data_IF_143761858777
#
_entry.id   IF_143761858777
#
_cell.length_a   1.000
_cell.length_b   1.000
_cell.length_c   1.000
_cell.angle_alpha   90.00
_cell.angle_beta   90.00
_cell.angle_gamma   90.00
#
_symmetry.space_group_name_H-M   'P 1'
#
loop_
_entity.id
_entity.type
_entity.pdbx_description
1 polymer ?
#
# COMPACT_ATOMS: atom_id res chain seq x y z
N UNK A 1 27.68 8.06 31.55
CA UNK A 1 27.35 6.93 31.84
C UNK A 1 25.94 7.13 32.69
N UNK A 2 24.56 6.67 32.14
CA UNK A 2 23.47 6.23 33.14
C UNK A 2 23.66 5.46 34.31
N UNK A 3 23.72 5.58 35.24
CA UNK A 3 23.55 4.91 36.35
C UNK A 3 22.23 4.20 36.57
N UNK A 4 21.62 3.38 35.76
CA UNK A 4 20.27 2.90 35.36
C UNK A 4 20.37 1.28 36.21
N UNK A 5 19.63 1.60 37.40
CA UNK A 5 19.94 -0.17 37.89
C UNK A 5 18.43 -1.02 37.48
N UNK A 6 17.58 -0.43 36.43
CA UNK A 6 16.90 -1.90 35.73
C UNK A 6 16.85 -0.94 34.26
N UNK A 7 16.05 -2.36 33.48
CA UNK A 7 14.96 -1.66 32.41
C UNK A 7 14.13 -2.46 32.45
N UNK A 8 12.66 -1.78 31.57
CA UNK A 8 11.68 -2.52 31.35
C UNK A 8 11.30 -2.03 29.78
N UNK A 9 11.06 -3.33 29.67
CA UNK A 9 11.18 -3.48 28.21
C UNK A 9 9.75 -3.25 27.47
N UNK A 10 9.35 -2.15 27.21
CA UNK A 10 7.77 -1.42 26.95
C UNK A 10 7.01 -1.11 24.99
N UNK A 11 7.81 -1.74 24.34
CA UNK A 11 7.82 -2.28 23.14
C UNK A 11 6.55 -2.92 22.86
N UNK A 12 6.03 -3.86 23.65
CA UNK A 12 4.65 -4.57 23.13
C UNK A 12 3.40 -3.46 23.51
N UNK A 13 3.82 -2.34 24.48
CA UNK A 13 3.06 -1.52 24.78
C UNK A 13 2.62 -0.29 24.46
N UNK A 14 4.27 0.00 23.60
CA UNK A 14 3.96 0.76 22.41
C UNK A 14 3.04 0.26 21.20
N UNK A 15 3.22 -0.67 20.49
CA UNK A 15 2.48 -1.82 19.97
C UNK A 15 1.00 -1.47 19.95
N UNK A 16 0.61 -1.67 21.27
CA UNK A 16 -1.11 -1.90 21.29
C UNK A 16 -1.07 -0.66 21.61
N UNK A 17 -0.69 0.63 22.21
CA UNK A 17 -1.58 1.81 22.10
C UNK A 17 -1.34 2.42 20.59
N UNK A 18 -0.62 1.78 19.60
CA UNK A 18 -0.95 2.36 18.23
C UNK A 18 -2.02 1.49 17.40
N UNK A 19 -2.47 0.54 17.81
CA UNK A 19 -3.20 -0.65 17.32
C UNK A 19 -4.40 -0.21 16.99
N UNK A 20 -5.44 0.60 18.22
CA UNK A 20 -6.30 0.95 17.78
C UNK A 20 -6.25 2.49 18.24
N UNK A 21 -6.70 3.24 16.94
CA UNK A 21 -6.95 4.58 16.05
C UNK A 21 -8.28 5.00 16.60
N UNK A 22 -7.99 5.97 17.50
CA UNK A 22 -8.83 7.03 17.92
C UNK A 22 -9.44 7.61 16.87
N UNK A 23 -11.21 8.49 17.01
CA UNK A 23 -12.09 9.10 15.72
C UNK A 23 -10.85 10.24 15.39
N UNK A 24 -9.95 10.76 15.99
CA UNK A 24 -8.91 11.91 15.01
C UNK A 24 -8.10 11.07 14.57
N UNK A 25 -7.32 10.18 14.59
CA UNK A 25 -6.31 9.61 14.30
C UNK A 25 -7.04 8.85 12.71
N UNK A 26 -8.15 8.36 13.02
CA UNK A 26 -8.51 7.58 11.59
C UNK A 26 -9.00 8.77 10.84
N UNK A 27 -9.66 10.15 11.31
CA UNK A 27 -9.94 11.61 10.33
C UNK A 27 -8.39 11.77 9.31
N UNK A 28 -7.36 11.68 10.12
CA UNK A 28 -6.04 12.24 9.74
C UNK A 28 -5.65 10.76 8.94
N UNK A 29 -5.84 9.77 8.74
CA UNK A 29 -5.47 8.28 7.64
C UNK A 29 -7.41 8.80 6.87
N UNK A 30 -7.59 9.10 6.98
CA UNK A 30 -8.95 9.46 5.84
C UNK A 30 -8.47 10.57 4.84
N UNK A 31 -7.69 11.36 5.48
CA UNK A 31 -7.59 12.73 5.00
C UNK A 31 -5.95 12.04 3.83
N UNK A 32 -5.56 11.34 4.69
CA UNK A 32 -3.88 10.55 4.02
C UNK A 32 -4.43 9.97 2.26
N UNK A 33 -5.74 9.14 2.55
CA UNK A 33 -6.60 8.53 2.08
C UNK A 33 -7.17 8.90 0.64
N UNK A 34 -7.32 10.33 0.69
CA UNK A 34 -8.32 10.88 -0.03
C UNK A 34 -6.73 11.38 -1.24
N UNK A 35 -5.67 11.76 -0.08
CA UNK A 35 -4.79 12.35 -1.11
C UNK A 35 -4.11 11.26 -1.81
N UNK A 36 -3.91 10.27 -1.34
CA UNK A 36 -2.69 9.26 -2.31
C UNK A 36 -4.06 8.74 -3.31
N UNK A 37 -5.47 8.70 -2.97
CA UNK A 37 -6.09 8.51 -3.79
C UNK A 37 -6.20 9.29 -5.60
N UNK A 38 -6.07 10.71 -5.39
CA UNK A 38 -6.06 11.40 -6.03
C UNK A 38 -4.36 11.66 -6.77
N UNK A 39 -3.64 11.20 -5.72
CA UNK A 39 -2.21 10.90 -6.90
C UNK A 39 -1.76 10.05 -7.54
N UNK A 40 -2.90 8.83 -7.35
CA UNK A 40 -2.58 7.38 -7.99
C UNK A 40 -3.88 7.39 -9.52
N UNK A 41 -5.16 8.64 -9.28
CA UNK A 41 -6.02 8.29 -9.99
C UNK A 41 -5.36 9.58 -11.18
N UNK A 42 -4.88 10.42 -10.82
CA UNK A 42 -4.07 11.48 -11.93
C UNK A 42 -2.64 10.80 -12.51
N UNK A 43 -2.18 10.00 -12.18
CA UNK A 43 -0.43 9.17 -12.12
C UNK A 43 -1.27 8.33 -13.32
N UNK A 44 -2.46 7.73 -13.21
CA UNK A 44 -3.42 6.53 -14.24
C UNK A 44 -3.26 7.14 -15.14
N UNK A 45 -4.06 8.66 -15.00
CA UNK A 45 -5.18 9.22 -16.22
C UNK A 45 -3.55 9.94 -17.09
N UNK A 46 -2.34 10.00 -16.35
CA UNK A 46 -1.16 10.63 -17.26
C UNK A 46 -0.55 9.30 -18.16
N UNK A 47 -0.67 8.52 -17.60
CA UNK A 47 -0.34 6.68 -18.40
C UNK A 47 -1.37 6.64 -19.67
N UNK A 48 -2.56 6.53 -19.16
CA UNK A 48 -3.03 6.33 -20.77
C UNK A 48 -3.02 7.53 -21.47
N UNK A 49 -2.66 8.90 -21.07
CA UNK A 49 -2.23 9.65 -22.16
C UNK A 49 -1.31 10.28 -22.65
N UNK A 50 -0.46 8.55 -22.32
CA UNK A 50 1.09 8.37 -23.28
C UNK A 50 2.40 8.75 -22.18
N UNK A 51 2.41 9.49 -21.16
CA UNK A 51 3.32 10.23 -20.16
C UNK A 51 4.12 9.22 -19.60
N UNK A 52 6.17 9.22 -19.71
CA UNK A 52 6.24 8.36 -18.62
C UNK A 52 6.06 8.07 -17.37
N UNK A 53 6.98 7.49 -16.60
CA UNK A 53 6.43 6.85 -15.35
C UNK A 53 6.85 7.70 -14.71
N UNK A 54 8.05 8.79 -14.96
CA UNK A 54 8.48 10.10 -14.20
C UNK A 54 7.23 11.08 -14.15
N UNK A 55 7.19 11.33 -15.30
CA UNK A 55 5.59 12.21 -15.88
C UNK A 55 4.53 12.03 -15.10
N UNK A 56 4.05 10.71 -15.03
CA UNK A 56 3.00 10.30 -14.50
C UNK A 56 3.05 10.66 -12.59
N UNK A 57 3.91 10.43 -12.20
CA UNK A 57 4.32 10.45 -10.86
C UNK A 57 4.16 11.94 -10.96
N UNK A 58 5.24 13.17 -11.31
CA UNK A 58 5.24 14.88 -11.27
C UNK A 58 3.20 15.07 -11.09
N UNK A 59 2.55 14.45 -12.20
CA UNK A 59 1.50 14.82 -12.80
C UNK A 59 0.78 14.54 -11.29
N UNK A 60 0.57 13.04 -10.83
CA UNK A 60 -0.19 12.67 -9.37
C UNK A 60 0.45 13.51 -8.19
N UNK A 61 1.76 13.90 -8.11
CA UNK A 61 2.12 14.54 -7.41
C UNK A 61 1.84 16.17 -6.66
N UNK A 62 1.70 16.47 -7.90
CA UNK A 62 1.13 17.93 -8.13
C UNK A 62 -0.38 17.77 -8.31
N UNK A 63 -1.38 16.96 -8.51
CA UNK A 63 -2.72 16.78 -8.03
C UNK A 63 -2.78 16.37 -6.20
N UNK A 64 -2.20 15.88 -5.81
CA UNK A 64 -2.05 15.76 -4.11
C UNK A 64 -2.01 17.10 -4.01
N UNK A 65 -0.79 17.86 -3.91
CA UNK A 65 -0.51 19.02 -3.60
C UNK A 65 -1.49 20.15 -3.55
N UNK A 66 -2.34 20.24 -4.77
CA UNK A 66 -3.44 21.00 -5.20
C UNK A 66 -4.54 20.74 -4.46
N UNK A 67 -4.64 19.30 -3.96
CA UNK A 67 -5.77 18.82 -3.18
C UNK A 67 -5.96 19.53 -1.52
N UNK A 68 -4.56 19.31 -1.03
CA UNK A 68 -3.69 19.60 0.00
C UNK A 68 -4.05 21.11 0.40
N UNK A 69 -3.37 21.73 -0.39
CA UNK A 69 -3.31 23.33 -0.36
C UNK A 69 -4.96 24.05 -0.06
N UNK A 70 -5.77 23.26 -1.06
CA UNK A 70 -7.10 23.86 -1.29
C UNK A 70 -7.91 23.41 -0.16
N UNK A 71 -7.62 21.93 0.24
CA UNK A 71 -8.82 21.38 1.36
C UNK A 71 -8.18 21.06 2.77
N UNK A 72 -7.01 21.00 3.33
CA UNK A 72 -6.25 20.29 4.11
C UNK A 72 -5.00 21.03 4.38
N UNK A 73 -4.49 22.66 3.91
CA UNK A 73 -3.54 23.30 4.04
C UNK A 73 -3.55 22.80 6.02
N UNK A 74 -4.51 22.87 6.62
CA UNK A 74 -4.43 23.37 8.30
C UNK A 74 -3.65 22.18 8.62
N UNK A 75 -3.59 20.99 8.21
CA UNK A 75 -3.00 20.04 8.74
C UNK A 75 -1.62 19.95 7.77
N UNK A 76 -0.30 19.38 8.66
CA UNK A 76 1.08 19.26 8.12
C UNK A 76 1.33 17.66 7.51
N UNK A 77 1.99 18.04 6.24
CA UNK A 77 1.74 16.86 5.01
C UNK A 77 3.71 16.88 5.23
N UNK A 78 4.46 17.28 6.11
CA UNK A 78 5.66 17.10 5.52
C UNK A 78 6.44 16.98 7.33
N UNK A 79 7.37 16.18 7.42
CA UNK A 79 7.84 15.75 8.94
C UNK A 79 8.97 15.14 8.78
N UNK A 80 10.08 14.78 10.14
CA UNK A 80 10.95 13.72 9.92
C UNK A 80 10.07 12.70 9.82
N UNK A 81 10.89 11.67 8.95
CA UNK A 81 10.26 10.57 8.70
C UNK A 81 11.23 9.27 9.74
N UNK A 82 10.11 8.28 10.02
CA UNK A 82 10.74 7.25 10.70
C UNK A 82 11.80 6.76 9.75
N UNK A 83 12.54 5.71 9.96
CA UNK A 83 13.38 4.96 9.64
C UNK A 83 13.30 4.30 7.91
N UNK A 84 11.71 4.34 7.61
CA UNK A 84 11.68 3.34 6.69
C UNK A 84 11.43 4.40 5.13
N UNK A 85 11.00 5.87 5.70
CA UNK A 85 11.03 7.04 4.61
C UNK A 85 11.53 8.32 4.78
N UNK A 86 12.55 8.25 5.16
CA UNK A 86 13.56 9.35 5.18
C UNK A 86 13.12 10.62 4.23
N UNK A 87 11.84 11.04 4.46
CA UNK A 87 11.38 12.28 3.16
C UNK A 87 10.56 13.20 4.48
N UNK A 88 10.95 14.42 4.33
CA UNK A 88 10.71 16.00 3.96
C UNK A 88 9.33 15.72 3.92
N UNK A 89 9.20 15.83 2.43
CA UNK A 89 7.70 16.36 2.06
C UNK A 89 7.24 14.28 2.08
N UNK A 90 5.58 14.24 2.39
CA UNK A 90 5.31 12.83 2.75
C UNK A 90 4.12 12.77 1.22
N UNK A 91 3.78 13.61 0.37
CA UNK A 91 3.07 13.65 -1.03
C UNK A 91 3.75 13.11 -1.85
N UNK A 92 4.00 11.65 -2.02
CA UNK A 92 4.87 11.10 -3.50
C UNK A 92 4.11 10.18 -4.18
N UNK A 93 4.47 10.42 -4.75
CA UNK A 93 4.03 8.78 -6.15
C UNK A 93 4.71 8.87 -6.34
N UNK A 94 5.09 7.09 -6.98
CA UNK A 94 6.06 6.06 -7.29
C UNK A 94 5.39 5.62 -8.67
N UNK A 95 6.03 5.48 -9.98
CA UNK A 95 5.73 4.56 -10.42
C UNK A 95 6.29 3.84 -11.45
N UNK A 96 6.39 2.64 -11.80
CA UNK A 96 7.38 1.29 -12.24
C UNK A 96 6.38 0.28 -13.36
N UNK A 97 7.13 -0.31 -13.89
CA UNK A 97 6.32 -1.09 -15.17
C UNK A 97 7.37 -2.43 -15.07
N UNK A 98 6.76 -3.51 -15.52
CA UNK A 98 7.33 -4.75 -15.83
C UNK A 98 8.42 -5.27 -14.67
N UNK A 99 9.56 -5.95 -15.42
CA UNK A 99 10.64 -6.43 -14.70
C UNK A 99 10.85 -5.93 -13.44
N UNK A 100 10.99 -4.59 -13.46
CA UNK A 100 11.36 -3.75 -12.03
C UNK A 100 9.93 -3.55 -11.21
N UNK A 101 9.00 -3.79 -11.38
CA UNK A 101 8.08 -4.19 -10.41
C UNK A 101 8.57 -5.71 -9.20
N UNK A 102 9.26 -6.33 -9.74
CA UNK A 102 9.83 -7.30 -8.46
C UNK A 102 11.05 -6.64 -7.90
N UNK A 103 10.91 -5.58 -7.35
CA UNK A 103 12.18 -5.58 -6.87
C UNK A 103 11.57 -4.85 -5.65
N UNK A 104 9.54 -4.32 -5.71
CA UNK A 104 9.54 -3.40 -5.22
C UNK A 104 9.40 -2.18 -4.45
N UNK A 105 10.24 -1.61 -4.94
CA UNK A 105 10.53 0.04 -4.68
C UNK A 105 11.82 -0.01 -5.63
N UNK A 106 11.79 1.16 -6.50
CA UNK A 106 12.86 1.68 -7.41
C UNK A 106 12.42 3.01 -7.96
N UNK A 107 13.14 3.85 -8.43
CA UNK A 107 12.95 5.30 -9.15
C UNK A 107 11.91 5.19 -10.29
N UNK A 108 10.76 5.70 -10.73
CA UNK A 108 10.32 5.82 -11.97
C UNK A 108 11.33 6.31 -12.83
N UNK A 109 11.49 6.27 -14.30
CA UNK A 109 12.22 6.65 -14.82
C UNK A 109 11.59 7.33 -16.32
N UNK A 110 12.37 7.61 -17.94
CA UNK A 110 11.63 8.45 -18.65
C UNK A 110 10.82 6.82 -19.95
N UNK A 111 10.83 5.87 -19.02
CA UNK A 111 10.25 4.86 -19.67
C UNK A 111 8.65 5.38 -19.83
N UNK A 112 7.93 4.92 -20.95
CA UNK A 112 6.41 5.43 -21.44
C UNK A 112 5.98 3.46 -21.57
N UNK A 113 5.08 3.14 -20.70
CA UNK A 113 4.54 1.95 -20.85
C UNK A 113 3.55 1.71 -22.32
N UNK A 114 4.26 0.68 -22.66
CA UNK A 114 4.00 0.32 -24.03
C UNK A 114 2.67 -1.04 -23.80
N UNK A 115 1.67 -0.94 -25.22
CA UNK A 115 0.84 -2.04 -25.24
C UNK A 115 1.30 -3.53 -24.81
N UNK A 116 0.86 -4.65 -23.99
CA UNK A 116 0.85 -5.86 -23.46
C UNK A 116 2.35 -5.48 -22.13
N UNK A 117 2.51 -4.29 -21.57
CA UNK A 117 3.42 -4.23 -20.43
C UNK A 117 1.86 -4.24 -18.90
N UNK A 118 2.33 -4.26 -17.37
CA UNK A 118 2.48 -3.91 -16.58
C UNK A 118 3.13 -2.86 -15.92
N UNK A 119 2.39 -1.77 -15.73
CA UNK A 119 2.58 -0.54 -14.69
C UNK A 119 1.73 -0.59 -13.38
N UNK A 120 2.23 -0.10 -12.42
CA UNK A 120 2.45 0.00 -11.15
C UNK A 120 2.41 1.69 -10.79
N UNK A 121 1.88 2.90 -10.94
CA UNK A 121 1.74 3.85 -9.96
C UNK A 121 1.36 3.14 -8.41
N UNK A 122 2.43 3.87 -7.82
CA UNK A 122 2.12 4.05 -5.95
C UNK A 122 2.01 5.22 -5.51
N UNK A 123 1.23 5.34 -4.43
CA UNK A 123 0.91 6.62 -3.46
C UNK A 123 1.28 6.46 -2.29
N UNK A 124 1.44 7.64 -1.65
CA UNK A 124 1.92 7.82 -0.35
C UNK A 124 1.77 8.98 0.48
N UNK A 125 1.17 8.95 1.08
CA UNK A 125 0.84 10.84 2.17
C UNK A 125 0.67 9.82 3.46
N UNK A 126 1.14 11.49 4.39
CA UNK A 126 1.29 11.50 5.66
C UNK A 126 1.02 12.97 6.27
N UNK A 127 -0.24 12.67 6.53
CA UNK A 127 -0.58 13.83 7.41
C UNK A 127 -1.00 14.06 8.27
N UNK A 128 -0.95 15.17 9.26
CA UNK A 128 -0.58 15.36 10.49
C UNK A 128 -0.17 13.61 11.73
N UNK A 129 1.53 13.27 10.78
CA UNK A 129 1.83 12.02 10.97
C UNK A 129 1.35 10.63 10.57
N UNK A 130 0.05 10.29 10.28
CA UNK A 130 -0.47 9.59 9.73
C UNK A 130 -0.39 9.29 8.19
N UNK A 131 0.23 7.53 8.43
CA UNK A 131 0.64 7.15 7.10
C UNK A 131 -0.74 6.34 6.44
N UNK A 132 -0.66 6.94 5.04
CA UNK A 132 -1.59 5.85 3.53
C UNK A 132 -1.29 5.66 2.60
N UNK A 133 -1.01 4.39 1.86
CA UNK A 133 -0.90 4.40 0.81
C UNK A 133 -1.87 3.84 -0.01
N UNK A 134 -1.60 3.70 -1.46
CA UNK A 134 -2.53 3.32 -2.44
C UNK A 134 -1.71 2.63 -3.87
N UNK A 135 -2.07 1.87 -4.27
CA UNK A 135 -0.99 1.14 -5.29
C UNK A 135 -2.42 0.96 -6.18
N UNK A 136 -2.28 0.77 -7.75
CA UNK A 136 -2.79 0.07 -8.54
C UNK A 136 -2.24 -0.87 -9.80
N UNK A 137 -2.23 -1.46 -10.06
CA UNK A 137 -1.51 -2.21 -11.31
C UNK A 137 -2.80 -2.30 -12.47
N UNK A 138 -1.66 -1.48 -13.21
CA UNK A 138 -2.51 -1.16 -14.61
C UNK A 138 -1.77 -2.02 -15.45
N UNK A 139 -2.89 -2.54 -16.42
CA UNK A 139 -2.47 -3.15 -17.57
C UNK A 139 -2.50 -2.23 -18.78
N UNK A 140 -1.73 -2.03 -19.55
CA UNK A 140 -1.40 -1.72 -20.69
C UNK A 140 -1.74 -2.23 -22.31
N UNK A 141 -3.19 -2.00 -22.48
CA UNK A 141 -3.28 -2.58 -23.75
C UNK A 141 -3.82 -3.81 -23.44
N UNK A 142 -3.65 -4.92 -24.31
CA UNK A 142 -3.80 -5.87 -24.27
C UNK A 142 -2.34 -6.72 -23.16
N UNK A 143 -2.59 -7.12 -22.55
CA UNK A 143 -1.38 -7.80 -21.79
C UNK A 143 -1.69 -9.78 -22.19
N UNK A 144 -0.20 -10.78 -22.14
CA UNK A 144 -0.36 -11.67 -22.04
C UNK A 144 -1.33 -12.72 -20.95
N UNK A 145 -1.67 -13.97 -21.04
CA UNK A 145 -2.79 -14.74 -20.21
C UNK A 145 -2.29 -14.72 -19.34
N UNK A 146 -0.82 -14.79 -18.39
CA UNK A 146 -0.36 -14.99 -17.21
C UNK A 146 -0.95 -13.73 -16.49
N UNK A 147 -0.18 -12.62 -17.14
CA UNK A 147 -0.41 -11.63 -16.39
C UNK A 147 -1.74 -10.85 -16.21
N UNK A 148 -2.70 -11.30 -17.41
CA UNK A 148 -4.41 -11.37 -17.15
C UNK A 148 -4.84 -11.87 -16.07
N UNK A 149 -4.48 -13.40 -16.08
CA UNK A 149 -5.01 -14.31 -15.17
C UNK A 149 -4.43 -14.06 -13.85
N UNK A 150 -3.03 -13.48 -13.39
CA UNK A 150 -2.78 -13.18 -12.48
C UNK A 150 -3.17 -11.68 -11.39
N UNK A 151 -3.95 -10.95 -12.76
CA UNK A 151 -4.33 -10.19 -11.81
C UNK A 151 -5.81 -10.23 -11.43
N UNK A 152 -6.73 -10.93 -12.47
CA UNK A 152 -8.02 -11.12 -11.90
C UNK A 152 -7.63 -12.38 -10.61
N UNK A 153 -7.06 -13.58 -10.49
CA UNK A 153 -6.68 -13.88 -8.94
C UNK A 153 -6.31 -12.79 -7.94
N UNK A 154 -5.92 -12.12 -8.01
CA UNK A 154 -5.83 -10.72 -7.23
C UNK A 154 -6.59 -9.98 -6.87
N UNK A 155 -8.06 -9.46 -7.69
CA UNK A 155 -8.71 -8.98 -7.51
C UNK A 155 -9.95 -9.95 -6.58
N UNK A 156 -9.60 -11.37 -6.93
CA UNK A 156 -10.24 -12.53 -5.97
C UNK A 156 -9.92 -12.11 -4.96
N UNK A 157 -8.51 -12.37 -4.82
CA UNK A 157 -7.85 -12.30 -3.27
C UNK A 157 -8.26 -11.15 -2.48
N UNK A 158 -8.40 -10.01 -3.48
CA UNK A 158 -8.17 -9.10 -2.83
C UNK A 158 -10.09 -9.04 -2.13
N UNK A 159 -11.08 -9.01 -2.79
CA UNK A 159 -12.63 -9.53 -2.64
C UNK A 159 -12.67 -10.08 -1.52
N UNK A 160 -11.98 -11.46 -1.34
CA UNK A 160 -11.88 -12.26 -0.20
C UNK A 160 -12.00 -11.67 0.74
N UNK A 161 -10.81 -11.09 1.22
CA UNK A 161 -10.33 -10.85 2.30
C UNK A 161 -11.33 -9.25 2.67
N UNK A 162 -12.02 -8.21 2.09
CA UNK A 162 -12.88 -7.49 2.44
C UNK A 162 -14.37 -8.00 2.59
N UNK A 163 -14.77 -9.41 1.99
CA UNK A 163 -16.23 -10.14 2.46
C UNK A 163 -15.75 -10.57 3.52
N UNK A 164 -14.85 -10.82 4.20
CA UNK A 164 -14.55 -11.14 5.78
C UNK A 164 -14.25 -10.20 6.88
N UNK A 165 -13.70 -9.13 6.37
CA UNK A 165 -13.39 -8.27 7.51
C UNK A 165 -14.49 -7.57 7.76
N UNK A 166 -14.46 -8.02 9.22
CA UNK A 166 -15.62 -7.84 10.46
C UNK A 166 -14.95 -7.88 11.44
N UNK A 167 -15.36 -7.16 12.72
CA UNK A 167 -14.79 -7.51 14.35
C UNK A 167 -14.29 -9.06 14.13
N UNK A 168 -13.79 -9.43 14.92
CA UNK A 168 -13.72 -10.52 15.47
C UNK A 168 -12.87 -11.70 14.11
N UNK A 169 -12.72 -11.45 13.06
CA UNK A 169 -11.99 -12.14 12.13
C UNK A 169 -10.97 -12.06 12.39
N UNK A 170 -10.14 -13.17 12.68
CA UNK A 170 -8.80 -13.47 12.49
C UNK A 170 -7.70 -13.44 11.16
N UNK A 171 -6.77 -13.30 11.67
CA UNK A 171 -5.60 -12.20 10.64
C UNK A 171 -5.69 -13.68 9.74
N UNK A 172 -5.11 -14.77 10.21
CA UNK A 172 -4.56 -15.55 10.01
C UNK A 172 -6.12 -16.29 8.61
N UNK A 173 -6.68 -16.19 9.18
CA UNK A 173 -8.12 -16.41 7.95
C UNK A 173 -8.16 -16.12 6.99
N UNK A 174 -7.91 -14.81 6.88
CA UNK A 174 -8.03 -13.40 5.81
C UNK A 174 -7.05 -13.30 5.05
N UNK A 175 -5.66 -14.21 5.30
CA UNK A 175 -4.44 -14.72 4.91
C UNK A 175 -4.65 -15.89 4.19
N UNK A 176 -5.14 -16.56 4.36
CA UNK A 176 -5.43 -17.93 3.50
C UNK A 176 -6.79 -18.07 2.48
N UNK A 177 -7.64 -17.16 3.14
CA UNK A 177 -8.65 -17.18 2.21
C UNK A 177 -8.30 -16.32 0.83
N UNK A 178 -7.33 -15.06 0.89
CA UNK A 178 -6.78 -14.72 -0.72
C UNK A 178 -5.58 -15.71 -0.71
N UNK A 179 -4.80 -16.23 -0.35
CA UNK A 179 -4.02 -17.54 -0.70
C UNK A 179 -4.76 -18.48 -1.67
N UNK A 180 -5.41 -18.77 -0.89
CA UNK A 180 -6.43 -19.81 -1.87
C UNK A 180 -6.79 -19.35 -3.17
N UNK A 181 -7.07 -18.27 -3.46
CA UNK A 181 -7.58 -17.43 -5.04
C UNK A 181 -6.11 -18.02 -5.79
N UNK A 182 -4.91 -17.70 -5.01
CA UNK A 182 -3.57 -17.42 -5.88
C UNK A 182 -3.41 -19.41 -6.15
N UNK A 183 -3.50 -20.11 -5.18
CA UNK A 183 -3.17 -21.61 -5.60
C UNK A 183 -4.24 -22.14 -6.68
N UNK A 184 -5.51 -21.77 -6.58
CA UNK A 184 -6.67 -21.99 -7.70
C UNK A 184 -5.96 -21.84 -8.82
N UNK A 185 -5.65 -19.89 -9.02
CA UNK A 185 -5.04 -19.64 -10.48
C UNK A 185 -3.81 -20.81 -10.85
N UNK A 186 -3.73 -21.30 -9.83
CA UNK A 186 -2.25 -21.62 -10.52
C UNK A 186 -0.57 -21.35 -10.08
N UNK A 187 -0.97 -20.40 -9.03
CA UNK A 187 0.12 -19.41 -8.65
C UNK A 187 0.81 -19.52 -6.86
N UNK A 188 0.58 -20.94 -6.87
CA UNK A 188 0.79 -21.70 -5.62
C UNK A 188 2.43 -21.34 -5.11
N UNK A 189 3.19 -21.61 -6.17
CA UNK A 189 4.96 -21.33 -6.16
C UNK A 189 5.24 -20.05 -5.34
N UNK A 190 4.66 -18.85 -5.90
CA UNK A 190 5.24 -17.41 -5.74
C UNK A 190 4.14 -16.35 -4.57
N UNK A 191 3.15 -17.63 -3.48
CA UNK A 191 2.46 -16.98 -2.46
C UNK A 191 3.10 -15.71 -1.88
N UNK A 192 2.33 -14.74 -1.44
CA UNK A 192 3.03 -13.64 -0.76
C UNK A 192 3.19 -14.18 0.79
N UNK A 193 4.50 -13.57 1.68
CA UNK A 193 4.59 -13.80 2.86
C UNK A 193 3.06 -12.82 3.53
N UNK A 194 2.52 -12.21 3.56
CA UNK A 194 1.60 -11.10 4.07
C UNK A 194 0.59 -10.83 3.07
N UNK A 195 -0.70 -10.39 3.02
CA UNK A 195 -1.56 -9.43 2.23
C UNK A 195 -2.39 -8.46 2.42
N UNK A 196 -1.30 -7.67 3.57
CA UNK A 196 -1.38 -6.40 4.44
C UNK A 196 -1.26 -6.03 5.58
N UNK A 197 -1.22 -4.98 6.28
CA UNK A 197 -0.20 -4.65 7.46
C UNK A 197 -1.44 -3.79 7.86
N UNK A 198 -0.79 -3.39 8.80
CA UNK A 198 -1.47 -2.05 9.96
C UNK A 198 -0.90 -0.37 9.45
N UNK A 199 -1.67 0.45 9.39
CA UNK A 199 -0.99 1.66 9.03
C UNK A 199 -1.10 2.83 10.47
N UNK A 200 -0.28 3.99 10.22
CA UNK A 200 -0.79 5.06 11.55
C UNK A 200 0.69 5.77 11.41
N UNK A 201 1.05 6.00 12.05
CA UNK A 201 2.15 6.99 12.49
C UNK A 201 3.55 6.04 11.79
N UNK A 202 3.31 4.79 11.44
CA UNK A 202 4.86 4.23 10.77
C UNK A 202 4.13 3.58 9.58
N UNK A 203 4.79 3.88 8.06
CA UNK A 203 3.84 3.08 6.64
C UNK A 203 3.99 1.38 6.95
N UNK A 204 4.34 1.02 7.94
CA UNK A 204 4.00 -0.26 8.18
C UNK A 204 4.04 -0.60 9.42
N UNK A 205 2.94 -0.81 10.30
CA UNK A 205 2.61 -1.27 11.92
C UNK A 205 1.79 -2.91 11.66
N UNK A 206 1.93 -2.94 13.05
CA UNK A 206 1.09 -4.53 13.32
C UNK A 206 -0.30 -3.95 13.24
N UNK A 207 -1.12 -4.74 12.96
CA UNK A 207 -0.84 -6.63 12.68
C UNK A 207 -0.86 -6.37 11.64
N UNK A 208 -0.16 -7.47 11.13
CA UNK A 208 0.23 -8.04 10.06
C UNK A 208 -1.04 -9.20 9.00
N UNK A 209 -1.50 -9.46 8.05
CA UNK A 209 -2.41 -9.90 7.61
C UNK A 209 -1.54 -11.50 7.09
N UNK A 210 -1.11 -12.30 7.57
CA UNK A 210 -0.42 -13.39 7.36
C UNK A 210 -0.62 -14.82 7.83
N UNK A 211 -0.06 -15.28 7.53
CA UNK A 211 -0.07 -17.40 8.30
C UNK A 211 0.68 -16.74 9.75
N UNK A 212 -0.43 -17.54 10.74
CA UNK A 212 0.49 -17.53 12.34
C UNK A 212 -0.46 -16.24 12.76
N UNK A 213 -0.80 -15.27 12.21
CA UNK A 213 -1.34 -14.53 13.19
C UNK A 213 -2.83 -14.96 13.65
N UNK A 214 -2.88 -14.93 14.84
CA UNK A 214 -4.13 -15.62 15.47
C UNK A 214 -5.18 -14.86 16.18
N UNK A 215 -4.56 -13.06 15.96
CA UNK A 215 -5.40 -12.04 16.88
C UNK A 215 -6.35 -12.06 15.92
N UNK A 216 -7.55 -11.47 16.67
CA UNK A 216 -9.13 -11.01 16.09
C UNK A 216 -8.48 -9.44 15.54
N UNK A 217 -9.55 -9.36 14.66
CA UNK A 217 -9.62 -7.80 14.01
C UNK A 217 -10.78 -7.19 14.80
N UNK A 218 -9.77 -6.01 15.55
CA UNK A 218 -11.02 -5.46 16.35
C UNK A 218 -11.64 -3.49 15.60
N UNK A 219 -12.33 -3.04 15.94
CA UNK A 219 -12.77 -1.94 15.75
C UNK A 219 -11.79 -0.46 16.27
N UNK A 220 -11.34 0.43 14.96
CA UNK A 220 -10.77 1.20 15.44
C UNK A 220 -8.89 0.85 14.96
N UNK A 221 -8.70 -1.19 14.16
CA UNK A 221 -7.65 -0.81 13.64
C UNK A 221 -7.37 -0.15 11.91
N UNK A 222 -6.46 0.12 11.70
CA UNK A 222 -6.26 0.79 10.10
C UNK A 222 -5.41 -0.33 9.44
N UNK A 223 -6.00 -1.25 8.11
CA UNK A 223 -4.73 -1.89 7.83
C UNK A 223 -5.21 -1.58 6.22
N UNK A 224 -4.04 -2.08 5.25
CA UNK A 224 -4.39 -2.21 4.36
C UNK A 224 -4.33 -3.17 3.93
N UNK A 225 -5.28 -3.40 2.44
CA UNK A 225 -5.56 -4.84 1.84
C UNK A 225 -4.83 -4.83 0.97
N UNK A 226 -3.44 -6.01 0.35
CA UNK A 226 -2.50 -5.48 -0.42
C UNK A 226 -2.44 -7.38 -1.33
N UNK A 227 -2.77 -8.08 -1.18
CA UNK A 227 -2.50 -9.63 -1.54
C UNK A 227 -2.35 -9.30 -3.25
N UNK A 228 -1.05 -9.84 -3.45
CA UNK A 228 -0.40 -9.59 -4.49
C UNK A 228 0.59 -10.74 -4.70
N UNK A 229 1.02 -10.91 -6.61
CA UNK A 229 1.60 -12.08 -6.60
C UNK A 229 2.80 -11.01 -7.49
N UNK A 230 4.16 -12.13 -6.90
CA UNK A 230 5.64 -10.97 -7.95
C UNK A 230 6.27 -12.25 -8.06
N UNK A 231 6.80 -12.09 -9.31
CA UNK A 231 8.27 -12.76 -9.98
C UNK A 231 8.82 -12.06 -10.90
N UNK A 232 10.05 -12.74 -11.27
CA UNK A 232 11.06 -12.21 -12.31
C UNK A 232 10.00 -12.36 -13.66
N UNK A 233 9.29 -13.10 -14.10
CA UNK A 233 8.49 -13.76 -14.93
C UNK A 233 7.13 -12.48 -15.41
N UNK A 234 6.50 -12.48 -13.97
CA UNK A 234 5.02 -11.82 -14.03
C UNK A 234 5.71 -10.11 -13.66
N UNK A 235 6.54 -9.73 -13.71
CA UNK A 235 6.93 -8.41 -12.65
C UNK A 235 5.78 -8.46 -11.35
N UNK A 236 5.08 -7.47 -11.45
CA UNK A 236 4.19 -7.63 -9.96
C UNK A 236 2.44 -7.21 -10.30
N UNK A 237 2.06 -7.89 -9.59
CA UNK A 237 -0.05 -7.50 -9.70
C UNK A 237 0.26 -7.45 -8.61
N UNK A 238 -0.44 -6.20 -7.49
CA UNK A 238 -1.35 -5.81 -6.34
C UNK A 238 -2.00 -4.78 -6.49
N UNK A 239 -3.06 -4.58 -5.63
CA UNK A 239 -3.50 -3.40 -5.53
C UNK A 239 -4.36 -3.02 -3.54
N UNK A 240 -3.88 -2.20 -3.24
CA UNK A 240 -3.89 -1.98 -1.77
C UNK A 240 -5.13 -0.20 -1.47
#
# INVERSE_FOLDING_TARGET
KLNVKGFVDIAQDAVDQRLIKDPHEIEMCRISGRLVDTGVSRAIEALEGGYSEAAACTEGQYAMRQLWHKEYQQYEVSGFSNSETAQIDTLCVWCMSNERLNYGCDCATGYVPQPGDLTMPMSWARVAGYNVENERSVMVGQVNETRRRAYDAMLRARQQVFDRLRPGAIFEDLYFAAMKEFEDAGFGSILPGRCGHGMGLSTHEFPSVTKGNKAPLAPGMVLTVEPGLMSAELGAVRNS
#
